data_IF_935995090620
#
_entry.id   IF_935995090620
#
_cell.length_a   1.000
_cell.length_b   1.000
_cell.length_c   1.000
_cell.angle_alpha   90.00
_cell.angle_beta   90.00
_cell.angle_gamma   90.00
#
_symmetry.space_group_name_H-M   'P 1'
#
loop_
_entity.id
_entity.type
_entity.pdbx_description
1 polymer ?
#
# COMPACT_ATOMS: atom_id res chain seq x y z
N UNK A 1 11.19 9.03 -11.99
CA UNK A 1 10.48 9.54 -10.51
C UNK A 1 9.27 8.52 -10.51
N UNK A 2 10.09 7.79 -9.44
CA UNK A 2 9.51 6.68 -8.93
C UNK A 2 8.73 6.84 -7.80
N UNK A 3 7.23 6.45 -8.12
CA UNK A 3 6.19 6.40 -7.05
C UNK A 3 6.34 5.11 -6.50
N UNK A 4 6.25 4.72 -5.49
CA UNK A 4 6.70 3.51 -4.80
C UNK A 4 5.72 3.26 -3.17
N UNK A 5 4.54 2.60 -3.15
CA UNK A 5 4.15 1.90 -1.82
C UNK A 5 4.77 0.88 -1.02
N UNK A 6 5.40 1.18 -0.47
CA UNK A 6 6.11 -0.23 0.67
C UNK A 6 5.39 -0.23 1.95
N UNK A 7 5.47 -1.32 2.25
CA UNK A 7 4.77 -1.21 3.73
C UNK A 7 5.17 -3.18 4.19
N UNK A 8 4.50 -2.88 5.06
CA UNK A 8 4.67 -4.01 6.14
C UNK A 8 3.68 -4.41 6.85
N UNK A 9 3.10 -5.74 6.47
CA UNK A 9 1.87 -6.52 7.78
C UNK A 9 2.73 -7.30 8.79
N UNK A 10 2.08 -7.35 10.41
CA UNK A 10 2.09 -8.04 11.43
C UNK A 10 0.52 -8.91 11.62
N UNK A 11 0.70 -10.08 11.56
CA UNK A 11 -0.56 -10.90 11.59
C UNK A 11 -0.44 -11.06 13.37
N UNK A 12 -1.70 -11.45 13.65
CA UNK A 12 -2.33 -12.01 14.89
C UNK A 12 -3.27 -12.59 14.60
N UNK A 13 -3.16 -14.13 15.00
CA UNK A 13 -1.95 -15.33 14.82
C UNK A 13 -0.99 -14.78 13.98
N UNK A 14 0.02 -15.62 14.36
CA UNK A 14 1.24 -15.31 13.26
C UNK A 14 0.68 -16.05 12.09
N UNK A 15 0.94 -16.04 10.91
CA UNK A 15 0.84 -16.80 9.37
C UNK A 15 1.40 -18.31 9.21
N UNK A 16 -0.43 -18.74 9.16
CA UNK A 16 0.60 -20.23 8.16
C UNK A 16 0.90 -20.40 6.97
N UNK A 17 1.30 -19.16 6.64
CA UNK A 17 1.50 -19.65 4.91
C UNK A 17 2.89 -19.18 4.84
N UNK A 18 3.49 -19.34 3.95
CA UNK A 18 5.12 -18.66 3.57
C UNK A 18 4.23 -17.07 3.02
N UNK A 19 5.13 -15.77 3.14
CA UNK A 19 5.03 -14.79 2.29
C UNK A 19 5.06 -14.51 1.21
N UNK A 20 5.88 -15.40 0.29
CA UNK A 20 5.47 -15.90 -0.99
C UNK A 20 4.47 -16.08 -1.21
N UNK A 21 3.48 -16.74 -0.79
CA UNK A 21 2.44 -17.84 -1.11
C UNK A 21 1.86 -16.20 -1.10
N UNK A 22 1.61 -15.68 -0.30
CA UNK A 22 0.48 -14.60 0.62
C UNK A 22 0.84 -13.61 -0.99
N UNK A 23 1.78 -13.12 -0.43
CA UNK A 23 2.30 -12.35 -2.05
C UNK A 23 1.64 -12.51 -3.35
N UNK A 24 1.66 -14.27 -3.74
CA UNK A 24 1.21 -14.26 -5.38
C UNK A 24 -0.38 -13.82 -4.86
N UNK A 25 -1.03 -14.50 -3.62
CA UNK A 25 -2.10 -14.37 -3.30
C UNK A 25 -3.22 -13.02 -3.89
N UNK A 26 -2.40 -12.43 -2.99
CA UNK A 26 -2.76 -10.63 -3.10
C UNK A 26 -2.49 -10.25 -4.70
N UNK A 27 -1.32 -10.57 -5.03
CA UNK A 27 -1.30 -9.95 -6.80
C UNK A 27 -2.01 -10.72 -8.06
N UNK A 28 -2.82 -12.05 -7.56
CA UNK A 28 -3.96 -12.25 -8.53
C UNK A 28 -4.82 -12.35 -7.97
N UNK A 29 -5.34 -11.78 -6.93
CA UNK A 29 -6.80 -11.04 -6.53
C UNK A 29 -7.07 -10.10 -6.56
N UNK A 30 -5.91 -9.06 -6.83
CA UNK A 30 -5.83 -7.36 -6.79
C UNK A 30 -5.90 -6.86 -8.30
N UNK A 31 -5.09 -7.91 -8.81
CA UNK A 31 -4.55 -7.08 -10.54
C UNK A 31 -3.29 -6.45 -9.89
N UNK A 32 -2.71 -6.04 -8.65
CA UNK A 32 -2.15 -4.65 -8.66
C UNK A 32 -0.66 -5.91 -8.73
N UNK A 33 0.45 -4.80 -8.55
CA UNK A 33 1.63 -5.94 -8.58
C UNK A 33 2.26 -5.55 -7.09
N UNK A 34 2.24 -6.81 -6.41
CA UNK A 34 2.78 -7.42 -5.12
C UNK A 34 3.92 -7.90 -5.01
N UNK A 35 4.98 -7.35 -4.28
CA UNK A 35 6.19 -8.09 -4.56
C UNK A 35 6.93 -7.95 -2.94
N UNK A 36 8.03 -8.97 -2.30
CA UNK A 36 8.96 -9.20 -0.97
C UNK A 36 9.36 -8.04 -1.07
N UNK A 37 9.90 -7.07 -0.21
CA UNK A 37 10.62 -6.09 -0.09
C UNK A 37 11.76 -6.52 1.02
N UNK A 38 12.65 -6.10 0.97
CA UNK A 38 13.62 -6.51 1.91
C UNK A 38 13.57 -5.58 3.13
N UNK A 39 13.62 -5.39 4.60
CA UNK A 39 13.61 -4.97 5.54
C UNK A 39 14.16 -3.22 5.34
N UNK A 40 15.58 -3.69 4.76
CA UNK A 40 16.10 -2.32 4.87
C UNK A 40 15.78 -1.41 3.52
N UNK A 41 14.87 -1.51 2.97
CA UNK A 41 14.14 -0.76 1.76
C UNK A 41 13.91 -0.26 2.12
N UNK A 42 12.97 -0.34 3.26
CA UNK A 42 11.92 0.90 4.08
C UNK A 42 12.49 1.84 4.15
N UNK A 43 13.06 2.59 2.69
CA UNK A 43 13.47 3.83 2.85
C UNK A 43 12.35 4.64 4.15
N UNK A 44 13.29 5.71 4.83
CA UNK A 44 12.93 7.03 5.51
C UNK A 44 11.47 6.39 6.13
N UNK A 45 11.27 5.47 6.63
CA UNK A 45 10.85 4.86 7.96
C UNK A 45 11.27 5.25 8.80
N UNK A 46 10.66 6.16 9.57
CA UNK A 46 11.46 6.51 11.10
C UNK A 46 11.59 4.75 12.21
N UNK A 47 12.60 5.08 13.04
CA UNK A 47 12.52 3.61 13.66
C UNK A 47 11.39 2.94 14.47
N UNK A 48 10.81 4.17 14.84
CA UNK A 48 9.61 3.69 15.97
C UNK A 48 8.53 3.17 14.83
N UNK A 49 8.49 2.72 13.31
CA UNK A 49 7.71 2.00 12.30
C UNK A 49 8.73 1.21 11.51
N UNK A 50 9.31 0.47 12.53
CA UNK A 50 10.01 -0.85 11.63
C UNK A 50 9.78 -1.95 12.06
N UNK A 51 8.92 -3.19 10.47
CA UNK A 51 8.45 -4.20 11.12
C UNK A 51 9.71 -5.02 11.69
N UNK A 52 8.76 -6.40 12.66
CA UNK A 52 9.00 -7.11 13.32
C UNK A 52 9.74 -8.31 12.36
N UNK A 53 10.42 -9.15 12.86
CA UNK A 53 11.21 -9.73 12.44
C UNK A 53 10.38 -10.91 11.58
N UNK A 54 8.74 -11.17 11.92
CA UNK A 54 7.91 -12.19 11.21
C UNK A 54 6.97 -11.25 10.39
N UNK A 55 7.17 -9.82 9.91
CA UNK A 55 6.45 -9.58 9.26
C UNK A 55 6.62 -9.85 8.06
N UNK A 56 5.37 -9.24 6.96
CA UNK A 56 5.28 -9.32 5.80
C UNK A 56 6.16 -8.10 5.36
N UNK A 57 7.20 -8.16 5.09
CA UNK A 57 7.62 -6.40 4.20
C UNK A 57 7.46 -7.12 2.25
N UNK A 58 6.84 -5.52 1.86
CA UNK A 58 5.92 -5.98 0.78
C UNK A 58 6.25 -4.20 0.08
N UNK A 59 5.88 -4.56 -1.56
CA UNK A 59 6.06 -3.69 -2.25
C UNK A 59 4.42 -3.57 -2.94
N UNK A 60 3.78 -2.38 -3.15
CA UNK A 60 2.27 -2.07 -4.23
C UNK A 60 3.21 -1.45 -5.40
N UNK A 61 2.60 -1.88 -6.64
CA UNK A 61 3.36 -1.36 -7.23
C UNK A 61 2.22 -1.46 -8.90
N UNK A 62 2.04 -0.83 -10.00
CA UNK A 62 0.94 -0.62 -10.94
C UNK A 62 0.21 -1.98 -11.18
N UNK A 63 1.60 -2.85 -11.67
CA UNK A 63 1.06 -4.27 -12.23
C UNK A 63 2.12 -5.43 -12.14
N UNK A 64 1.88 -6.65 -12.04
CA UNK A 64 3.01 -7.93 -12.03
C UNK A 64 4.11 -7.42 -12.65
N UNK A 65 5.10 -7.79 -12.04
CA UNK A 65 6.69 -7.83 -12.66
C UNK A 65 6.97 -5.99 -12.45
N UNK A 66 6.29 -5.71 -12.11
CA UNK A 66 6.95 -3.74 -12.26
C UNK A 66 7.20 -3.44 -10.67
N UNK A 67 7.96 -2.41 -10.24
CA UNK A 67 7.91 -2.10 -9.02
C UNK A 67 7.89 -0.67 -8.89
N UNK A 68 7.14 0.47 -9.66
CA UNK A 68 6.46 1.59 -9.35
C UNK A 68 5.13 1.56 -9.63
N UNK A 69 4.93 2.61 -8.75
CA UNK A 69 3.13 2.90 -8.30
C UNK A 69 2.92 4.21 -9.26
N UNK A 70 3.42 4.37 -10.28
CA UNK A 70 3.65 5.72 -11.06
C UNK A 70 1.82 6.41 -11.00
N UNK A 71 1.31 5.54 -12.03
CA UNK A 71 -0.12 5.69 -12.04
C UNK A 71 -1.17 5.44 -11.14
N UNK A 72 -0.99 4.42 -10.34
CA UNK A 72 -1.72 3.93 -9.18
C UNK A 72 -2.04 4.90 -8.09
N UNK A 73 -0.86 5.78 -7.60
CA UNK A 73 -1.05 7.00 -6.76
C UNK A 73 -0.65 8.22 -7.79
N UNK A 74 -1.34 8.72 -8.83
CA UNK A 74 -1.29 9.85 -9.59
C UNK A 74 -3.07 10.19 -8.54
N UNK A 75 -2.62 11.53 -8.64
CA UNK A 75 -3.76 12.19 -7.80
C UNK A 75 -5.04 12.57 -9.38
N UNK A 76 -4.02 13.03 -10.36
CA UNK A 76 -4.91 13.34 -11.75
C UNK A 76 -5.75 12.34 -12.18
N UNK A 77 -7.22 12.64 -12.65
CA UNK A 77 -7.69 11.92 -13.97
C UNK A 77 -7.41 11.75 -15.31
N UNK A 78 -6.99 11.04 -15.70
CA UNK A 78 -6.78 10.53 -17.52
C UNK A 78 -7.65 10.73 -18.08
N UNK A 79 -7.02 11.31 -19.77
CA UNK A 79 -8.13 11.47 -20.15
C UNK A 79 -8.54 10.08 -20.69
N UNK A 80 -10.20 10.33 -21.49
CA UNK A 80 -10.87 9.24 -21.94
C UNK A 80 -9.84 8.18 -22.73
N UNK A 81 -8.91 8.75 -23.21
CA UNK A 81 -8.38 8.32 -24.72
C UNK A 81 -7.35 7.46 -23.89
N UNK A 82 -6.68 7.60 -22.93
CA UNK A 82 -5.27 7.11 -22.28
C UNK A 82 -5.71 5.48 -22.03
N UNK A 83 -4.65 5.00 -22.35
CA UNK A 83 -4.35 3.76 -22.38
C UNK A 83 -2.87 3.26 -21.39
N UNK A 84 -3.53 2.84 -19.94
CA UNK A 84 -2.77 3.04 -18.76
C UNK A 84 -2.94 1.94 -18.17
N UNK A 85 -3.90 0.34 -18.93
CA UNK A 85 -4.08 -0.75 -18.05
C UNK A 85 -4.70 -0.59 -16.70
N UNK A 86 -5.57 0.46 -16.12
CA UNK A 86 -6.02 0.94 -14.70
C UNK A 86 -6.81 1.94 -14.80
N UNK A 87 -8.15 1.99 -13.86
CA UNK A 87 -9.22 2.62 -14.08
C UNK A 87 -8.17 4.21 -14.33
N UNK A 88 -8.99 5.18 -15.17
CA UNK A 88 -8.70 6.75 -15.43
C UNK A 88 -9.21 7.64 -14.32
N UNK A 89 -10.01 7.60 -13.46
CA UNK A 89 -10.26 8.27 -12.00
C UNK A 89 -9.17 8.21 -11.10
N UNK A 90 -8.62 9.09 -10.20
CA UNK A 90 -7.57 8.96 -9.55
C UNK A 90 -8.24 7.87 -8.19
N UNK A 91 -9.58 8.72 -7.70
CA UNK A 91 -10.18 7.83 -7.09
C UNK A 91 -10.12 6.40 -6.83
N UNK A 92 -10.62 6.11 -8.46
CA UNK A 92 -11.08 4.73 -8.46
C UNK A 92 -9.55 3.50 -8.53
N UNK A 93 -8.39 4.66 -8.30
CA UNK A 93 -6.86 3.60 -8.64
C UNK A 93 -6.64 3.61 -7.14
N UNK A 94 -6.88 4.72 -6.02
CA UNK A 94 -7.09 4.44 -4.62
C UNK A 94 -7.72 3.15 -4.20
N UNK A 95 -8.79 3.16 -4.40
CA UNK A 95 -9.94 2.26 -4.36
C UNK A 95 -9.39 0.62 -4.49
N UNK A 96 -8.28 0.75 -5.45
CA UNK A 96 -7.90 -0.85 -5.68
C UNK A 96 -7.33 -1.24 -4.55
N UNK A 97 -5.70 -0.41 -4.31
CA UNK A 97 -5.21 -0.51 -3.14
C UNK A 97 -6.06 -0.74 -1.60
N UNK A 98 -7.32 0.28 -1.18
CA UNK A 98 -7.91 -0.17 -0.48
C UNK A 98 -8.40 -1.19 -0.50
N UNK A 99 -8.52 -1.72 -1.49
CA UNK A 99 -9.22 -3.32 -1.15
C UNK A 99 -7.83 -4.58 -1.06
N UNK A 100 -6.98 -4.09 -1.28
CA UNK A 100 -5.95 -4.84 -0.72
C UNK A 100 -5.95 -4.84 0.38
N UNK A 101 -5.59 -3.69 1.29
CA UNK A 101 -5.29 -3.20 2.04
C UNK A 101 -6.80 -4.14 3.32
N UNK A 102 -7.73 -3.99 2.87
CA UNK A 102 -9.34 -4.53 3.85
C UNK A 102 -9.37 -5.91 3.52
N UNK A 103 -8.59 -6.73 2.17
CA UNK A 103 -8.38 -7.59 2.47
C UNK A 103 -7.55 -8.46 2.88
N UNK A 104 -5.79 -7.78 3.45
CA UNK A 104 -5.46 -8.30 4.24
C UNK A 104 -5.89 -7.97 6.02
N UNK A 105 -6.62 -7.04 6.12
CA UNK A 105 -7.53 -7.49 7.43
C UNK A 105 -8.56 -8.64 7.58
N UNK A 106 -9.72 -8.50 6.75
CA UNK A 106 -10.72 -9.25 6.16
C UNK A 106 -10.37 -11.25 6.51
N UNK A 107 -9.33 -11.33 5.61
CA UNK A 107 -9.00 -12.80 5.03
C UNK A 107 -8.08 -13.20 5.73
N UNK A 108 -6.82 -12.27 6.22
CA UNK A 108 -5.84 -12.72 6.53
C UNK A 108 -5.10 -12.25 7.99
N UNK A 109 -6.02 -11.44 8.46
CA UNK A 109 -5.93 -11.68 10.04
C UNK A 109 -4.80 -10.25 10.33
N UNK A 110 -4.34 -9.75 9.87
CA UNK A 110 -3.71 -8.69 10.03
C UNK A 110 -4.11 -7.92 11.26
N UNK A 111 -3.15 -7.48 12.31
CA UNK A 111 -3.51 -7.14 13.69
C UNK A 111 -2.53 -5.72 13.46
N UNK A 112 -1.38 -5.49 12.09
CA UNK A 112 -1.07 -4.01 12.12
C UNK A 112 -0.75 -3.94 10.82
N UNK A 113 -1.03 -3.18 9.91
CA UNK A 113 -0.45 -2.83 8.94
C UNK A 113 0.07 -0.85 8.93
N UNK A 114 1.36 -1.08 8.52
CA UNK A 114 2.02 0.15 7.92
C UNK A 114 2.37 0.22 6.19
N UNK A 115 1.59 1.20 5.81
CA UNK A 115 1.79 1.30 4.32
C UNK A 115 2.16 2.97 3.93
N UNK A 116 3.15 3.41 3.20
CA UNK A 116 3.63 4.12 2.80
C UNK A 116 3.42 4.61 1.22
N UNK A 117 2.73 6.14 1.33
CA UNK A 117 2.26 6.58 -0.26
C UNK A 117 3.36 7.37 -0.46
N UNK A 118 4.50 7.19 -0.97
CA UNK A 118 5.21 7.77 -1.47
C UNK A 118 5.65 8.51 -3.16
N UNK A 119 6.64 10.04 -3.22
CA UNK A 119 7.26 10.33 -4.41
C UNK A 119 8.71 10.44 -3.76
N UNK A 120 9.40 9.31 -4.57
CA UNK A 120 11.03 9.52 -4.63
C UNK A 120 10.87 9.35 -3.08
N UNK A 121 10.49 8.20 -2.62
CA UNK A 121 10.40 7.68 -0.88
C UNK A 121 10.55 8.38 0.24
N UNK A 122 9.97 9.83 -0.04
CA UNK A 122 9.98 10.85 0.68
C UNK A 122 9.23 10.25 1.36
N UNK A 123 9.39 10.65 2.99
CA UNK A 123 7.95 10.50 4.15
C UNK A 123 7.97 11.97 4.79
N UNK A 124 7.26 12.61 4.84
CA UNK A 124 6.68 13.84 5.35
C UNK A 124 6.25 13.50 7.23
N UNK A 125 4.87 12.32 7.44
CA UNK A 125 3.97 12.66 8.19
C UNK A 125 3.77 11.08 8.72
N UNK A 126 3.46 10.68 9.52
CA UNK A 126 3.02 9.29 9.88
C UNK A 126 1.40 9.59 10.57
N UNK A 127 0.19 8.78 9.95
CA UNK A 127 -1.13 9.46 10.27
C UNK A 127 -1.27 7.82 10.67
N UNK A 128 -2.02 7.89 12.00
CA UNK A 128 -2.35 6.92 12.79
C UNK A 128 -3.69 6.53 12.53
N UNK A 129 -4.61 5.45 12.41
CA UNK A 129 -5.62 4.93 11.86
C UNK A 129 -5.79 3.88 12.42
N UNK A 130 -7.36 3.44 12.57
CA UNK A 130 -8.17 1.93 12.58
C UNK A 130 -8.53 1.34 11.80
N UNK A 131 -8.86 0.32 11.93
CA UNK A 131 -8.77 -0.48 10.41
C UNK A 131 -10.54 0.04 9.78
N UNK A 132 -11.66 0.34 10.75
CA UNK A 132 -12.62 1.35 10.60
C UNK A 132 -12.74 2.44 9.82
N UNK A 133 -11.77 3.22 10.39
CA UNK A 133 -11.52 4.38 9.77
C UNK A 133 -10.46 4.97 8.39
N UNK A 134 -9.54 3.18 7.81
CA UNK A 134 -8.70 3.49 7.00
C UNK A 134 -9.13 4.36 5.96
N UNK A 135 -10.56 3.73 5.08
CA UNK A 135 -10.59 3.86 3.93
C UNK A 135 -11.45 5.33 3.95
N UNK A 136 -11.64 6.27 5.07
CA UNK A 136 -12.00 7.68 5.04
C UNK A 136 -10.59 8.67 5.19
N UNK A 137 -9.88 7.87 6.03
CA UNK A 137 -8.43 8.23 6.12
C UNK A 137 -7.15 8.71 4.79
N UNK A 138 -7.47 7.40 4.19
CA UNK A 138 -6.38 7.37 2.97
C UNK A 138 -7.27 8.10 2.07
N UNK A 139 -8.72 8.06 1.45
CA UNK A 139 -8.99 9.08 0.74
C UNK A 139 -9.04 10.68 0.80
N UNK A 140 -9.65 10.86 1.99
CA UNK A 140 -9.50 12.14 2.79
C UNK A 140 -7.87 13.15 2.16
N UNK A 141 -7.11 12.33 2.87
CA UNK A 141 -5.43 12.67 1.86
C UNK A 141 -5.09 12.38 0.65
N UNK A 142 -5.33 11.58 0.05
CA UNK A 142 -5.07 11.10 -1.51
C UNK A 142 -6.10 12.12 -1.90
N UNK A 143 -7.30 12.74 -1.81
CA UNK A 143 -7.91 13.28 -2.59
C UNK A 143 -7.49 15.09 -2.33
N UNK A 144 -6.85 15.13 -1.25
CA UNK A 144 -6.68 16.76 -0.68
C UNK A 144 -5.11 17.03 -1.55
N UNK A 145 -4.72 15.61 -2.52
CA UNK A 145 -3.38 16.08 -3.10
C UNK A 145 -3.44 15.66 -4.45
N UNK A 146 -2.50 16.63 -5.51
CA UNK A 146 -2.16 15.61 -6.75
C UNK A 146 -1.15 14.84 -7.14
N UNK A 147 -0.28 14.88 -5.78
CA UNK A 147 0.56 13.80 -5.67
C UNK A 147 0.43 13.16 -4.82
N UNK A 148 1.24 11.98 -4.20
CA UNK A 148 1.53 11.10 -3.39
C UNK A 148 1.26 11.83 -2.04
N UNK A 149 0.69 11.40 -0.81
CA UNK A 149 0.30 12.05 -0.01
C UNK A 149 1.95 12.41 1.52
N UNK A 150 2.53 11.03 0.33
CA UNK A 150 4.09 11.14 1.38
C UNK A 150 4.03 10.37 2.93
N UNK A 151 3.12 10.00 2.85
CA UNK A 151 2.58 10.15 4.41
C UNK A 151 2.80 8.30 4.57
N UNK A 152 3.18 7.62 5.97
CA UNK A 152 3.01 6.05 6.11
C UNK A 152 1.49 6.46 6.96
N UNK A 153 0.75 5.75 6.61
CA UNK A 153 -0.40 5.20 7.24
C UNK A 153 -0.27 3.91 8.24
N UNK A 154 0.21 3.91 9.75
CA UNK A 154 -0.11 3.36 10.88
C UNK A 154 -1.61 2.85 10.99
N UNK A 155 -1.87 1.50 10.76
CA UNK A 155 -2.92 1.06 10.62
C UNK A 155 -3.47 0.13 11.97
N UNK A 156 -4.11 -0.06 12.68
CA UNK A 156 -4.14 -1.13 13.44
C UNK A 156 -5.95 -1.76 13.45
N UNK A 157 -5.90 -3.22 13.31
CA UNK A 157 -7.12 -3.64 13.67
C UNK A 157 -7.81 -3.33 14.74
N UNK A 158 -8.93 -3.72 14.49
CA UNK A 158 -10.30 -3.19 15.51
C UNK A 158 -10.01 -4.13 16.60
#
# INVERSE_FOLDING_TARGET
MSNTIPGFAEFAPQLDVPHQELVSQLENSSGLGVSLLDPSELYHFPDSHLPSASALVFLVSDCPGIKNATNLIDGLDYAPEADIGMPLRSRDRIELILLLIESLFTDHHVSRLCIAFSDMDQIEAVIKTRQADLRKTILEDCESNIMPPCSIYDITAD
#
